data_IF_373697468221
#
_entry.id   IF_373697468221
#
_cell.length_a   1.000
_cell.length_b   1.000
_cell.length_c   1.000
_cell.angle_alpha   90.00
_cell.angle_beta   90.00
_cell.angle_gamma   90.00
#
_symmetry.space_group_name_H-M   'P 1'
#
loop_
_entity.id
_entity.type
_entity.pdbx_description
1 polymer ?
#
# COMPACT_ATOMS: atom_id res chain seq x y z
N UNK A 1 9.37 26.81 7.26
CA UNK A 1 8.98 27.16 6.15
C UNK A 1 7.02 27.37 6.14
N UNK A 2 6.57 27.12 7.24
CA UNK A 2 4.99 27.74 7.26
C UNK A 2 5.31 28.88 7.19
N UNK A 3 6.09 30.26 7.78
CA UNK A 3 5.98 31.22 7.88
C UNK A 3 6.43 32.22 6.71
N UNK A 4 7.33 31.33 5.98
CA UNK A 4 7.61 31.69 4.65
C UNK A 4 6.22 31.47 3.12
N UNK A 5 5.35 30.71 3.40
CA UNK A 5 4.42 30.08 2.94
C UNK A 5 3.15 31.48 3.12
N UNK A 6 3.05 31.97 4.48
CA UNK A 6 2.30 32.38 4.57
C UNK A 6 2.04 34.40 3.82
N UNK A 7 3.48 34.53 3.03
CA UNK A 7 3.79 35.69 2.70
C UNK A 7 3.56 35.73 1.41
N UNK A 8 3.46 34.75 0.73
CA UNK A 8 3.05 34.46 -0.70
C UNK A 8 1.43 34.17 -0.62
N UNK A 9 0.82 35.20 -1.40
CA UNK A 9 -0.48 35.03 -1.76
C UNK A 9 -1.41 33.83 -2.48
N UNK A 10 -0.44 33.24 -2.76
CA UNK A 10 -0.45 31.57 -3.39
C UNK A 10 -0.72 30.28 -2.42
N UNK A 11 -0.03 30.32 -1.31
CA UNK A 11 0.03 30.14 -0.92
C UNK A 11 -0.85 29.06 0.35
N UNK A 12 -1.19 27.73 0.85
CA UNK A 12 -1.84 27.47 1.36
C UNK A 12 -2.29 28.11 2.50
N UNK A 13 -3.56 28.49 3.50
CA UNK A 13 -3.73 28.91 4.71
C UNK A 13 -3.29 27.59 5.61
N UNK A 14 -3.31 28.44 7.06
CA UNK A 14 -2.69 27.24 8.02
C UNK A 14 -3.33 25.67 7.79
N UNK A 15 -4.90 25.99 7.77
CA UNK A 15 -6.21 25.08 7.79
C UNK A 15 -5.58 24.02 6.56
N UNK A 16 -5.74 24.31 5.48
CA UNK A 16 -5.59 23.99 4.15
C UNK A 16 -4.21 23.57 4.67
N UNK A 17 -3.29 23.50 4.92
CA UNK A 17 -2.03 22.74 4.78
C UNK A 17 -2.51 21.65 5.86
N UNK A 18 -2.36 21.90 7.25
CA UNK A 18 -3.05 20.96 8.23
C UNK A 18 -4.49 19.63 7.57
N UNK A 19 -4.94 20.18 6.93
CA UNK A 19 -5.67 19.26 6.25
C UNK A 19 -5.31 18.03 5.24
N UNK A 20 -4.40 18.78 4.31
CA UNK A 20 -3.55 18.10 3.64
C UNK A 20 -3.08 17.08 3.71
N UNK A 21 -1.81 17.67 5.08
CA UNK A 21 -1.18 16.84 5.39
C UNK A 21 -1.77 15.41 6.51
N UNK A 22 -2.72 16.08 6.78
CA UNK A 22 -3.74 14.65 7.73
C UNK A 22 -4.27 13.81 6.76
N UNK A 23 -4.74 14.56 5.57
CA UNK A 23 -5.29 13.89 4.43
C UNK A 23 -4.22 12.35 3.76
N UNK A 24 -3.13 12.76 3.77
CA UNK A 24 -1.99 12.51 3.56
C UNK A 24 -1.44 11.18 4.53
N UNK A 25 -1.41 11.59 5.53
CA UNK A 25 -0.92 10.37 6.48
C UNK A 25 -2.27 9.16 6.60
N UNK A 26 -3.93 10.17 6.90
CA UNK A 26 -4.83 8.87 6.45
C UNK A 26 -4.56 7.93 5.47
N UNK A 27 -4.51 8.55 3.99
CA UNK A 27 -3.88 8.00 2.75
C UNK A 27 -2.94 6.50 2.90
N UNK A 28 -2.45 7.07 3.52
CA UNK A 28 -0.97 6.45 3.82
C UNK A 28 -1.65 5.37 4.68
N UNK A 29 -1.86 5.20 6.02
CA UNK A 29 -2.46 4.62 6.83
C UNK A 29 -3.84 3.66 6.49
N UNK A 30 -4.46 4.17 5.30
CA UNK A 30 -5.50 2.92 4.93
C UNK A 30 -5.18 2.27 4.19
N UNK A 31 -3.90 2.54 2.96
CA UNK A 31 -3.48 1.76 2.22
C UNK A 31 -2.36 0.07 3.07
N UNK A 32 -2.11 0.90 3.92
CA UNK A 32 -1.30 0.11 5.16
C UNK A 32 -2.32 -1.12 5.82
N UNK A 33 -3.20 -0.15 6.17
CA UNK A 33 -4.32 -1.02 6.59
C UNK A 33 -5.05 -2.11 5.98
N UNK A 34 -5.04 -1.87 4.35
CA UNK A 34 -5.68 -2.94 3.77
C UNK A 34 -4.91 -3.85 3.29
N UNK A 35 -3.59 -3.66 3.25
CA UNK A 35 -2.32 -4.91 3.04
C UNK A 35 -2.39 -5.57 4.81
N UNK A 36 -2.22 -4.71 5.76
CA UNK A 36 -1.24 -5.53 6.84
C UNK A 36 -2.78 -5.38 8.08
N UNK A 37 -3.11 -4.36 7.97
CA UNK A 37 -3.97 -4.61 9.19
C UNK A 37 -5.22 -5.43 9.71
N UNK A 38 -5.02 -5.51 11.28
CA UNK A 38 -5.73 -6.64 12.10
C UNK A 38 -7.07 -6.15 12.80
N UNK A 39 -8.07 -6.59 12.69
CA UNK A 39 -9.48 -6.63 13.28
C UNK A 39 -9.14 -6.23 14.87
N UNK A 40 -8.49 -6.51 15.57
CA UNK A 40 -8.28 -7.04 16.75
C UNK A 40 -7.36 -5.04 17.18
N UNK A 41 -6.78 -4.70 16.43
CA UNK A 41 -6.04 -3.51 16.26
C UNK A 41 -6.95 -2.06 16.69
N UNK A 42 -7.75 -1.26 17.48
CA UNK A 42 -8.42 -0.52 17.34
C UNK A 42 -8.37 0.74 16.39
N UNK A 43 -9.23 0.88 15.44
CA UNK A 43 -9.27 1.72 14.62
C UNK A 43 -8.95 0.91 13.50
N UNK A 44 -8.21 -0.26 12.79
CA UNK A 44 -8.65 -0.64 12.03
C UNK A 44 -8.94 -1.79 11.58
N UNK A 45 -9.53 -1.85 10.51
CA UNK A 45 -9.92 -3.37 9.63
C UNK A 45 -9.03 -4.55 9.31
N UNK A 46 -9.75 -5.79 9.13
CA UNK A 46 -8.73 -6.49 8.64
C UNK A 46 -8.21 -6.52 6.85
N UNK A 47 -6.85 -6.68 6.79
CA UNK A 47 -6.07 -6.58 5.76
C UNK A 47 -6.23 -7.99 5.03
N UNK A 48 -5.65 -7.78 4.01
CA UNK A 48 -5.06 -9.17 3.06
C UNK A 48 -4.21 -10.13 3.74
N UNK A 49 -3.42 -9.56 4.05
CA UNK A 49 -2.16 -10.15 4.91
C UNK A 49 -2.07 -10.04 6.00
N UNK A 50 -2.35 -9.15 7.13
CA UNK A 50 -2.75 -9.36 8.28
C UNK A 50 -3.28 -10.47 9.32
N UNK A 51 -3.00 -10.67 10.10
CA UNK A 51 -3.26 -11.82 11.62
C UNK A 51 -4.54 -12.04 10.91
N UNK A 52 -5.12 -13.45 10.66
CA UNK A 52 -6.65 -13.40 10.59
C UNK A 52 -6.89 -13.18 8.76
N UNK A 53 -5.87 -13.02 8.11
CA UNK A 53 -6.47 -11.94 7.07
C UNK A 53 -6.80 -13.50 5.67
N UNK A 54 -7.59 -12.66 4.89
CA UNK A 54 -8.03 -14.02 3.91
C UNK A 54 -6.80 -14.79 3.42
N UNK A 55 -5.80 -14.63 3.09
CA UNK A 55 -4.73 -14.70 2.30
C UNK A 55 -3.69 -15.74 3.27
N UNK A 56 -3.97 -15.40 4.81
CA UNK A 56 -3.33 -16.50 5.74
C UNK A 56 -4.70 -17.69 6.55
N UNK A 57 -5.57 -17.36 5.75
CA UNK A 57 -7.21 -18.18 6.88
C UNK A 57 -7.62 -19.31 5.60
N UNK A 58 -7.62 -18.94 4.22
CA UNK A 58 -8.09 -18.98 3.36
C UNK A 58 -7.36 -20.70 2.82
N UNK A 59 -7.86 -21.91 3.34
CA UNK A 59 -7.35 -23.09 2.72
C UNK A 59 -6.98 -23.09 1.25
N UNK A 60 -8.13 -22.26 0.04
CA UNK A 60 -8.04 -22.27 -0.95
C UNK A 60 -7.14 -21.72 -1.66
N UNK A 61 -6.37 -21.05 -1.04
CA UNK A 61 -5.13 -19.79 -1.10
C UNK A 61 -3.67 -20.87 -1.27
N UNK A 62 -2.83 -21.05 -1.94
CA UNK A 62 -1.58 -21.06 -2.23
C UNK A 62 -0.44 -20.47 -1.35
N UNK A 63 -0.26 -20.60 -0.06
CA UNK A 63 0.60 -20.05 1.04
C UNK A 63 2.22 -20.47 0.90
N UNK A 64 3.02 -19.99 0.22
CA UNK A 64 4.37 -19.69 -0.46
C UNK A 64 4.97 -19.70 1.21
N UNK A 65 5.36 -20.21 2.27
CA UNK A 65 6.25 -19.72 3.02
C UNK A 65 8.06 -19.98 3.05
N UNK A 66 8.83 -18.61 2.95
CA UNK A 66 10.26 -18.86 2.95
C UNK A 66 10.12 -18.39 3.81
N UNK A 67 10.25 -19.18 4.91
CA UNK A 67 10.88 -19.65 6.10
C UNK A 67 11.57 -18.48 6.98
N UNK A 68 11.07 -17.92 7.23
CA UNK A 68 11.90 -16.40 7.78
C UNK A 68 12.83 -15.99 7.05
N UNK A 69 13.06 -15.82 5.74
CA UNK A 69 14.79 -15.43 5.46
C UNK A 69 14.50 -14.26 4.52
N UNK A 70 14.78 -12.94 5.37
CA UNK A 70 14.84 -11.61 4.38
C UNK A 70 14.75 -11.73 2.86
N UNK A 71 13.77 -11.02 2.26
CA UNK A 71 14.25 -10.65 0.45
C UNK A 71 15.57 -9.93 0.60
N UNK A 72 16.39 -10.22 -0.09
CA UNK A 72 18.00 -9.80 -0.43
C UNK A 72 18.26 -9.76 -2.00
N UNK A 73 18.81 -8.66 -2.51
CA UNK A 73 19.31 -8.63 -3.65
C UNK A 73 19.24 -10.10 -4.68
N UNK A 74 20.18 -10.95 -4.00
CA UNK A 74 21.20 -12.34 -4.68
C UNK A 74 19.39 -13.29 -4.85
N UNK A 75 18.35 -13.33 -3.69
CA UNK A 75 17.49 -14.95 -3.21
C UNK A 75 16.04 -13.92 -4.07
N UNK A 76 15.92 -12.48 -4.49
CA UNK A 76 14.51 -11.60 -4.59
C UNK A 76 14.04 -12.46 -5.65
N UNK A 77 14.75 -12.44 -7.16
CA UNK A 77 14.60 -13.22 -8.14
C UNK A 77 13.93 -14.75 -7.88
N UNK A 78 14.56 -15.31 -7.08
CA UNK A 78 14.02 -16.98 -6.70
C UNK A 78 12.51 -17.18 -5.77
N UNK A 79 12.08 -15.92 -5.33
CA UNK A 79 11.49 -15.98 -4.10
C UNK A 79 10.01 -15.08 -4.93
N UNK A 80 10.45 -14.34 -6.28
CA UNK A 80 9.16 -14.10 -6.98
C UNK A 80 8.51 -15.20 -8.49
N UNK A 81 9.76 -16.25 -8.15
CA UNK A 81 9.27 -16.88 -9.19
C UNK A 81 8.83 -18.26 -8.88
N UNK A 82 9.17 -18.52 -7.41
CA UNK A 82 8.32 -19.36 -6.21
C UNK A 82 6.72 -18.78 -6.45
N UNK A 83 6.64 -17.28 -5.94
CA UNK A 83 5.38 -16.88 -5.85
C UNK A 83 4.83 -17.44 -6.80
N UNK A 84 5.10 -16.40 -8.12
CA UNK A 84 4.74 -17.07 -9.41
C UNK A 84 4.25 -18.59 -9.40
N UNK A 85 5.18 -19.63 -9.44
CA UNK A 85 5.05 -20.92 -9.40
C UNK A 85 3.81 -21.48 -8.63
N UNK A 86 3.78 -21.02 -7.41
CA UNK A 86 2.28 -21.36 -6.61
C UNK A 86 0.81 -20.64 -7.22
N UNK A 87 0.66 -20.31 -8.52
CA UNK A 87 -0.67 -19.98 -8.84
C UNK A 87 -1.26 -20.47 -10.02
N UNK A 88 -2.25 -20.99 -9.82
CA UNK A 88 -3.16 -22.23 -10.80
C UNK A 88 -2.95 -22.03 -11.88
N UNK A 89 -2.38 -22.53 -12.87
CA UNK A 89 -2.80 -22.92 -14.27
C UNK A 89 -3.81 -22.01 -15.10
N UNK A 90 -4.97 -22.22 -14.45
CA UNK A 90 -6.27 -21.66 -14.64
C UNK A 90 -6.17 -20.22 -14.07
N UNK A 91 -5.73 -19.45 -13.80
CA UNK A 91 -5.18 -18.32 -13.46
C UNK A 91 -3.92 -17.54 -14.20
N UNK A 92 -3.01 -18.09 -14.38
CA UNK A 92 -1.92 -18.41 -15.42
C UNK A 92 -2.56 -17.25 -16.88
N UNK A 93 -2.06 -16.48 -16.98
CA UNK A 93 -1.86 -15.63 -18.22
C UNK A 93 -3.30 -14.75 -18.50
N UNK A 94 -4.13 -14.62 -17.44
CA UNK A 94 -5.12 -13.71 -17.06
C UNK A 94 -4.78 -12.23 -17.26
N UNK A 95 -5.40 -11.21 -18.43
CA UNK A 95 -4.67 -10.08 -18.55
C UNK A 95 -4.91 -9.24 -16.86
N UNK A 96 -5.66 -9.38 -15.89
CA UNK A 96 -5.44 -8.52 -14.95
C UNK A 96 -4.93 -9.35 -13.72
N UNK A 97 -4.26 -10.41 -14.13
CA UNK A 97 -3.38 -10.92 -12.80
C UNK A 97 -1.98 -10.03 -12.51
N UNK A 98 -1.67 -9.80 -11.45
CA UNK A 98 -0.85 -8.64 -11.25
C UNK A 98 0.44 -9.47 -10.21
N UNK A 99 0.86 -8.92 -9.88
CA UNK A 99 1.98 -9.15 -8.80
C UNK A 99 2.13 -8.24 -8.26
N UNK A 100 2.26 -8.02 -6.50
CA UNK A 100 1.46 -7.05 -5.63
C UNK A 100 3.30 -7.18 -5.06
N UNK A 101 3.89 -6.53 -4.69
CA UNK A 101 5.19 -5.88 -4.31
C UNK A 101 5.45 -4.77 -3.78
N UNK A 102 6.38 -5.00 -2.62
CA UNK A 102 6.50 -3.14 -1.79
C UNK A 102 7.30 -2.54 -2.46
N UNK A 103 7.69 -1.53 -2.42
CA UNK A 103 8.82 -0.42 -3.03
C UNK A 103 10.31 -1.23 -2.65
N UNK A 104 10.53 -1.99 -1.04
CA UNK A 104 12.01 -2.44 -1.03
C UNK A 104 11.97 -3.51 -1.94
N UNK A 105 11.47 -4.47 -2.29
CA UNK A 105 11.30 -5.65 -3.24
C UNK A 105 11.72 -5.52 -4.68
N UNK A 106 10.67 -4.24 -4.79
CA UNK A 106 11.00 -3.91 -6.40
C UNK A 106 12.49 -2.96 -6.44
N UNK A 107 12.75 -2.45 -5.50
CA UNK A 107 14.57 -2.00 -6.01
C UNK A 107 15.29 -3.14 -5.69
N UNK A 108 15.40 -4.14 -4.91
CA UNK A 108 16.33 -5.47 -5.09
C UNK A 108 16.01 -6.09 -6.42
N UNK A 109 14.85 -6.39 -6.97
CA UNK A 109 14.59 -6.34 -8.20
C UNK A 109 15.51 -6.02 -9.58
N UNK A 110 14.81 -4.64 -9.45
CA UNK A 110 15.62 -3.57 -10.32
C UNK A 110 17.45 -4.20 -10.17
N UNK A 111 18.03 -3.96 -8.92
CA UNK A 111 19.33 -3.82 -8.51
C UNK A 111 19.76 -5.28 -8.72
N UNK A 112 19.23 -6.58 -8.81
CA UNK A 112 19.48 -7.45 -9.33
C UNK A 112 19.74 -7.95 -10.68
N UNK A 113 17.98 -7.42 -11.28
CA UNK A 113 18.32 -6.99 -13.33
C UNK A 113 19.62 -6.75 -13.39
N UNK A 114 20.12 -5.28 -13.10
CA UNK A 114 21.03 -4.65 -13.31
C UNK A 114 22.58 -5.22 -13.64
N UNK A 115 22.78 -6.17 -12.36
CA UNK A 115 23.94 -6.76 -12.51
C UNK A 115 23.76 -8.11 -13.19
N UNK A 116 22.59 -8.91 -13.91
CA UNK A 116 22.43 -9.59 -14.91
C UNK A 116 22.89 -9.06 -16.48
N UNK A 117 23.06 -7.39 -16.63
CA UNK A 117 23.63 -6.87 -17.45
C UNK A 117 22.43 -6.33 -18.49
N UNK A 118 20.84 -6.46 -17.53
CA UNK A 118 19.74 -5.59 -18.52
C UNK A 118 19.98 -4.13 -17.94
N UNK A 119 20.93 -3.77 -18.59
CA UNK A 119 20.77 -2.14 -18.27
C UNK A 119 19.70 -1.31 -18.35
N UNK A 120 19.00 -1.85 -19.44
CA UNK A 120 17.58 -1.10 -19.51
C UNK A 120 16.83 -0.93 -18.52
N UNK A 121 16.35 -1.71 -17.63
CA UNK A 121 15.73 -1.76 -16.66
C UNK A 121 16.11 -1.04 -15.21
N UNK A 122 17.48 -0.47 -15.24
CA UNK A 122 17.86 0.38 -14.34
C UNK A 122 18.11 1.84 -14.93
N UNK A 123 17.82 1.80 -15.89
CA UNK A 123 17.55 3.94 -16.43
C UNK A 123 15.44 3.66 -17.00
N UNK A 124 14.84 3.31 -15.94
CA UNK A 124 13.64 3.41 -16.59
C UNK A 124 12.88 4.75 -16.60
N UNK A 125 12.54 5.21 -17.28
CA UNK A 125 11.44 6.35 -17.72
C UNK A 125 10.16 5.78 -16.71
N UNK A 126 9.02 7.08 -16.50
CA UNK A 126 8.01 6.99 -15.25
C UNK A 126 6.91 6.00 -16.08
N UNK A 127 7.73 5.92 -17.40
CA UNK A 127 6.28 5.21 -18.49
C UNK A 127 6.02 3.37 -18.63
N UNK A 128 7.56 3.08 -17.73
CA UNK A 128 7.38 1.93 -17.70
C UNK A 128 6.87 0.87 -16.51
N UNK A 129 5.98 0.45 -17.15
CA UNK A 129 5.42 -0.86 -16.30
C UNK A 129 6.10 -2.14 -16.00
N UNK A 130 6.76 -2.15 -15.18
CA UNK A 130 7.49 -3.66 -14.81
C UNK A 130 7.15 -4.98 -15.35
N UNK A 131 7.42 -5.67 -15.52
CA UNK A 131 6.64 -7.22 -15.89
C UNK A 131 8.09 -8.41 -15.37
N UNK A 132 7.44 -9.22 -14.89
CA UNK A 132 7.75 -10.50 -14.53
C UNK A 132 7.39 -11.53 -15.27
N UNK A 133 7.77 -11.88 -15.42
CA UNK A 133 8.01 -13.79 -15.90
C UNK A 133 6.21 -13.48 -16.89
N UNK A 134 6.02 -12.31 -17.66
CA UNK A 134 4.76 -12.39 -17.91
C UNK A 134 3.48 -11.51 -17.10
N UNK A 135 4.30 -11.19 -16.23
CA UNK A 135 3.42 -10.61 -15.12
C UNK A 135 3.55 -9.55 -14.74
N UNK A 136 2.45 -8.60 -15.20
CA UNK A 136 2.89 -6.95 -14.80
C UNK A 136 2.75 -6.75 -13.08
N UNK A 137 4.01 -6.33 -12.55
CA UNK A 137 4.37 -5.81 -11.25
C UNK A 137 3.12 -4.43 -11.07
N UNK A 138 2.65 -4.69 -9.54
CA UNK A 138 2.07 -3.31 -8.61
C UNK A 138 2.72 -3.32 -7.64
N UNK A 139 3.15 -1.87 -7.82
CA UNK A 139 4.38 -1.40 -6.63
C UNK A 139 3.21 -1.08 -5.67
N UNK A 140 3.18 -1.31 -4.15
CA UNK A 140 2.17 -0.88 -2.87
C UNK A 140 3.39 -0.25 -2.02
N UNK A 141 3.49 0.88 -1.80
CA UNK A 141 3.58 1.25 -0.65
C UNK A 141 3.26 1.08 1.16
N UNK A 142 2.06 0.79 0.84
CA UNK A 142 1.46 -0.10 2.65
C UNK A 142 2.09 -1.43 2.79
N UNK A 143 2.17 -2.66 1.85
CA UNK A 143 2.82 -3.65 1.96
C UNK A 143 3.80 -4.03 2.86
N UNK A 144 3.70 -4.82 3.52
CA UNK A 144 4.88 -5.22 4.90
C UNK A 144 6.17 -5.68 3.60
N UNK A 145 7.23 -5.59 4.17
CA UNK A 145 8.32 -6.09 3.82
C UNK A 145 8.47 -7.47 4.05
N UNK A 146 9.13 -8.51 2.70
CA UNK A 146 9.57 -9.51 2.69
C UNK A 146 8.22 -10.63 2.30
N UNK A 147 7.15 -9.59 1.76
CA UNK A 147 5.71 -10.16 1.36
C UNK A 147 5.61 -9.90 -0.81
N UNK A 148 4.83 -10.75 -0.87
CA UNK A 148 4.99 -10.93 -2.54
C UNK A 148 3.15 -11.22 -2.30
N UNK A 149 2.05 -10.76 -3.19
CA UNK A 149 0.79 -11.54 -3.65
C UNK A 149 0.84 -11.77 -4.76
N UNK A 150 0.27 -12.28 -5.36
CA UNK A 150 -0.10 -12.58 -7.43
C UNK A 150 -1.43 -12.91 -6.65
N UNK A 151 -2.26 -12.16 -7.30
CA UNK A 151 -3.87 -12.17 -7.38
C UNK A 151 -4.53 -11.40 -9.14
N UNK A 152 -6.02 -11.83 -9.06
CA UNK A 152 -6.42 -10.95 -10.69
C UNK A 152 -6.74 -9.56 -9.54
N UNK A 153 -6.53 -8.85 -10.55
CA UNK A 153 -7.24 -7.45 -9.83
C UNK A 153 -8.79 -7.33 -9.56
N UNK A 154 -9.29 -7.73 -10.12
CA UNK A 154 -10.87 -7.82 -10.61
C UNK A 154 -11.43 -9.34 -9.06
N UNK A 155 -10.46 -9.90 -8.62
CA UNK A 155 -10.61 -10.46 -7.17
C UNK A 155 -10.01 -9.93 -5.79
N UNK A 156 -9.69 -8.60 -6.17
CA UNK A 156 -9.41 -7.72 -4.62
C UNK A 156 -10.21 -6.75 -4.77
N UNK A 157 -11.49 -6.84 -3.66
CA UNK A 157 -12.16 -6.20 -3.07
C UNK A 157 -11.91 -5.11 -2.29
N UNK A 158 -12.31 -3.87 -2.38
CA UNK A 158 -12.00 -2.94 -1.23
C UNK A 158 -13.33 -2.50 -0.96
N UNK A 159 -13.96 -2.73 0.17
CA UNK A 159 -15.44 -1.81 0.18
C UNK A 159 -15.27 -0.52 1.59
N UNK A 160 -15.97 0.29 1.21
CA UNK A 160 -16.48 1.72 1.99
C UNK A 160 -17.95 1.82 2.20
N UNK A 161 -18.27 1.97 3.82
CA UNK A 161 -19.42 2.74 3.66
C UNK A 161 -19.99 3.93 2.55
N UNK A 162 -20.47 5.02 3.60
CA UNK A 162 -21.00 6.06 2.54
C UNK A 162 -19.97 6.71 2.18
N UNK A 163 -19.93 7.09 1.03
CA UNK A 163 -18.84 7.97 0.01
C UNK A 163 -19.29 9.32 0.81
N UNK A 164 -19.89 9.98 1.36
CA UNK A 164 -20.14 11.29 2.18
C UNK A 164 -19.42 11.25 3.37
N UNK A 165 -19.36 10.21 4.00
CA UNK A 165 -18.52 9.99 5.47
C UNK A 165 -17.16 9.97 5.67
N UNK A 166 -16.70 9.47 4.31
CA UNK A 166 -14.62 9.13 4.09
C UNK A 166 -14.26 10.62 3.69
N UNK A 167 -15.42 11.81 3.09
CA UNK A 167 -14.73 12.67 3.03
C UNK A 167 -14.84 14.22 3.53
N UNK A 168 -15.22 13.78 4.88
CA UNK A 168 -15.31 14.61 5.97
C UNK A 168 -13.84 14.65 7.23
N UNK A 169 -13.53 15.43 6.68
CA UNK A 169 -11.99 16.45 7.83
C UNK A 169 -12.32 17.41 8.13
N UNK A 170 -12.81 17.46 9.45
CA UNK A 170 -12.86 18.54 10.45
C UNK A 170 -12.15 18.80 11.22
N UNK A 171 -12.20 20.38 11.01
CA UNK A 171 -10.94 20.91 12.12
C UNK A 171 -11.88 21.65 13.56
N UNK A 172 -11.64 21.48 14.60
CA UNK A 172 -12.74 21.83 15.78
C UNK A 172 -11.92 22.85 16.14
N UNK A 173 -11.82 24.09 16.58
CA UNK A 173 -11.40 24.99 18.11
C UNK A 173 -11.92 24.93 18.87
N UNK A 174 -11.56 24.06 19.75
CA UNK A 174 -11.78 23.85 21.32
C UNK A 174 -11.95 25.09 22.36
N UNK A 175 -11.65 26.25 21.87
CA UNK A 175 -11.24 27.45 22.45
C UNK A 175 -12.94 27.90 22.74
N UNK A 176 -13.62 27.22 21.78
CA UNK A 176 -15.58 27.59 22.63
C UNK A 176 -16.05 26.40 23.23
N UNK A 177 -15.15 25.46 23.05
CA UNK A 177 -15.93 24.02 23.69
C UNK A 177 -15.31 23.66 25.74
N UNK A 178 -13.66 24.24 25.76
CA UNK A 178 -13.32 23.68 26.67
C UNK A 178 -12.45 24.77 27.19
N UNK A 179 -12.11 26.13 26.67
CA UNK A 179 -11.49 27.15 26.65
C UNK A 179 -10.21 27.17 26.51
N UNK A 180 -9.44 25.97 25.64
CA UNK A 180 -8.43 25.78 25.85
C UNK A 180 -8.17 26.32 23.70
N UNK A 181 -6.89 26.59 23.89
CA UNK A 181 -5.88 26.99 22.59
C UNK A 181 -5.62 25.83 21.73
N UNK A 182 -6.44 24.78 21.58
CA UNK A 182 -6.36 23.38 21.15
C UNK A 182 -7.12 23.58 19.66
N UNK A 183 -6.97 22.69 18.68
CA UNK A 183 -7.37 22.37 17.60
C UNK A 183 -7.39 20.96 17.27
N UNK A 184 -8.47 20.60 17.31
CA UNK A 184 -8.51 19.26 16.72
C UNK A 184 -9.06 18.77 15.64
N UNK A 185 -8.10 17.82 15.08
CA UNK A 185 -8.65 17.51 13.42
C UNK A 185 -9.47 15.95 13.61
N UNK A 186 -10.78 15.89 13.00
CA UNK A 186 -11.81 14.63 13.18
C UNK A 186 -11.82 14.26 12.07
N UNK A 187 -11.60 13.23 11.67
CA UNK A 187 -12.00 12.24 10.43
C UNK A 187 -12.51 10.85 11.04
N UNK A 188 -13.49 10.72 9.99
CA UNK A 188 -14.25 9.17 10.43
C UNK A 188 -14.07 8.98 8.91
N UNK A 189 -13.61 7.70 9.01
CA UNK A 189 -13.47 6.49 8.13
C UNK A 189 -13.87 4.96 8.27
N UNK A 190 -14.71 4.34 7.21
CA UNK A 190 -15.10 2.80 7.44
C UNK A 190 -14.50 2.28 6.36
N UNK A 191 -14.03 0.96 6.04
CA UNK A 191 -13.46 0.26 5.23
C UNK A 191 -13.38 -1.45 6.03
N UNK A 192 -13.27 -1.86 4.69
CA UNK A 192 -12.50 -3.11 4.54
C UNK A 192 -12.44 -3.84 3.51
N UNK A 193 -12.00 -5.07 3.51
CA UNK A 193 -11.65 -5.93 2.33
C UNK A 193 -11.81 -7.11 2.28
#
# INVERSE_FOLDING_TARGET
QMKAAAWNNTAPTFDEYLISLTAKEIAAGVENAVWNGTAAASGSFQGFLGAGGTFQTDATINNVVNAGTPFVQSNVIANMSKALAAVPSTVYGKEDLRMYINYKTYRLYISEISKLGYVNAYNMNSDYVPVFEGVKLAVSYGMADDRIVVAEKSNLFFGTDLLSDQTEIRTLDMSNLDGSNNVRIVAKYSAGV
#
